data_IF_862580201842
#
_entry.id   IF_862580201842
#
_cell.length_a   1.000
_cell.length_b   1.000
_cell.length_c   1.000
_cell.angle_alpha   90.00
_cell.angle_beta   90.00
_cell.angle_gamma   90.00
#
_symmetry.space_group_name_H-M   'P 1'
#
loop_
_entity.id
_entity.type
_entity.pdbx_description
1 polymer ?
#
# COMPACT_ATOMS: atom_id res chain seq x y z
N UNK A 1 -24.82 8.71 -11.94
CA UNK A 1 -26.05 8.47 -11.19
C UNK A 1 -26.80 9.94 -11.21
N UNK A 2 -28.07 9.81 -11.39
CA UNK A 2 -28.96 11.16 -11.33
C UNK A 2 -29.72 11.27 -9.84
N UNK A 3 -29.73 9.85 -9.29
CA UNK A 3 -30.64 9.76 -7.74
C UNK A 3 -29.36 9.88 -6.85
N UNK A 4 -30.06 10.62 -5.87
CA UNK A 4 -29.19 10.29 -4.86
C UNK A 4 -29.99 9.92 -3.22
N UNK A 5 -29.61 8.86 -2.64
CA UNK A 5 -30.40 8.33 -1.45
C UNK A 5 -30.07 9.82 -0.29
N UNK A 6 -31.69 9.89 0.70
CA UNK A 6 -31.39 10.85 1.63
C UNK A 6 -30.12 10.22 2.65
N UNK A 7 -29.55 11.06 3.48
CA UNK A 7 -28.72 11.12 4.74
C UNK A 7 -29.13 10.12 5.55
N UNK A 8 -28.78 9.25 5.10
CA UNK A 8 -28.66 7.97 6.88
C UNK A 8 -29.48 6.87 5.97
N UNK A 9 -29.86 6.96 4.77
CA UNK A 9 -30.92 5.86 4.08
C UNK A 9 -29.68 4.73 3.12
N UNK A 10 -29.45 4.33 3.35
CA UNK A 10 -28.78 2.71 2.63
C UNK A 10 -29.36 1.33 2.43
N UNK A 11 -29.48 1.28 1.03
CA UNK A 11 -29.76 0.33 0.28
C UNK A 11 -28.81 -1.29 0.41
N UNK A 12 -29.14 -2.21 0.81
CA UNK A 12 -28.24 -3.62 0.62
C UNK A 12 -28.81 -4.57 0.59
N UNK A 13 -28.59 -5.33 -0.63
CA UNK A 13 -29.20 -6.52 -1.30
C UNK A 13 -28.17 -7.50 -1.37
N UNK A 14 -28.14 -9.00 -1.13
CA UNK A 14 -27.00 -9.77 -1.60
C UNK A 14 -27.97 -10.51 -3.08
N UNK A 15 -27.04 -11.56 -3.38
CA UNK A 15 -27.31 -11.59 -4.97
C UNK A 15 -28.75 -12.81 -4.58
N UNK A 16 -28.75 -13.30 -3.29
CA UNK A 16 -29.82 -14.10 -2.72
C UNK A 16 -31.45 -13.52 -2.77
N UNK A 17 -31.21 -12.18 -2.43
CA UNK A 17 -32.22 -10.80 -2.36
C UNK A 17 -32.45 -10.32 -3.28
N UNK A 18 -32.15 -10.76 -4.73
CA UNK A 18 -32.44 -10.13 -5.83
C UNK A 18 -33.82 -9.40 -6.17
N UNK A 19 -34.68 -10.63 -6.14
CA UNK A 19 -36.30 -10.09 -5.83
C UNK A 19 -37.05 -9.33 -5.33
N UNK A 20 -36.29 -8.41 -4.49
CA UNK A 20 -36.45 -7.49 -3.07
C UNK A 20 -35.88 -6.08 -3.85
N UNK A 21 -34.96 -6.26 -4.52
CA UNK A 21 -34.17 -4.61 -4.74
C UNK A 21 -34.84 -4.45 -5.84
N UNK A 22 -35.02 -2.74 -5.96
CA UNK A 22 -35.68 -2.09 -6.63
C UNK A 22 -35.03 -2.10 -8.27
N UNK A 23 -35.22 -1.94 -9.41
CA UNK A 23 -34.68 -0.92 -10.53
C UNK A 23 -34.04 0.33 -10.51
N UNK A 24 -32.85 0.17 -10.11
CA UNK A 24 -31.84 -0.49 -11.29
C UNK A 24 -30.61 -1.73 -10.70
N UNK A 25 -30.84 -1.46 -9.26
CA UNK A 25 -30.15 -2.41 -8.37
C UNK A 25 -30.47 -4.15 -8.82
N UNK A 26 -31.66 -4.38 -8.96
CA UNK A 26 -31.78 -5.62 -9.56
C UNK A 26 -31.14 -6.08 -10.66
N UNK A 27 -31.55 -5.17 -11.76
CA UNK A 27 -30.33 -5.14 -12.61
C UNK A 27 -29.08 -5.65 -12.86
N UNK A 28 -28.21 -4.85 -11.73
CA UNK A 28 -27.22 -5.09 -10.87
C UNK A 28 -26.81 -6.48 -10.55
N UNK A 29 -27.82 -6.74 -9.93
CA UNK A 29 -27.52 -8.28 -9.02
C UNK A 29 -27.79 -9.38 -9.86
N UNK A 30 -28.25 -9.21 -11.63
CA UNK A 30 -28.57 -10.76 -12.50
C UNK A 30 -27.30 -10.40 -13.09
N UNK A 31 -25.84 -9.65 -13.03
CA UNK A 31 -24.81 -9.17 -13.54
C UNK A 31 -23.96 -11.06 -12.84
N UNK A 32 -23.39 -11.72 -13.96
CA UNK A 32 -22.38 -13.02 -13.67
C UNK A 32 -21.16 -12.51 -13.13
N UNK A 33 -21.35 -13.16 -11.54
CA UNK A 33 -20.17 -12.90 -10.77
C UNK A 33 -20.54 -12.05 -9.47
N UNK A 34 -21.61 -11.20 -9.60
CA UNK A 34 -21.86 -10.35 -8.62
C UNK A 34 -22.52 -10.78 -7.66
N UNK A 35 -22.23 -10.59 -6.15
CA UNK A 35 -22.38 -11.35 -5.06
C UNK A 35 -23.83 -10.28 -4.09
N UNK A 36 -23.03 -9.09 -4.50
CA UNK A 36 -24.33 -7.64 -3.17
C UNK A 36 -24.03 -6.96 -3.94
N UNK A 37 -24.99 -5.77 -3.97
CA UNK A 37 -25.02 -4.36 -4.28
C UNK A 37 -25.76 -3.81 -2.85
N UNK A 38 -24.82 -2.84 -2.86
CA UNK A 38 -24.62 -1.38 -1.68
C UNK A 38 -24.93 -0.28 -2.51
N UNK A 39 -26.47 0.72 -2.33
CA UNK A 39 -26.07 1.87 -2.41
C UNK A 39 -26.30 2.73 -0.98
N UNK A 40 -25.65 3.97 -1.27
CA UNK A 40 -25.35 4.82 -0.19
C UNK A 40 -25.41 6.30 -1.61
N UNK A 41 -26.01 7.39 -0.47
CA UNK A 41 -25.87 8.14 -0.70
C UNK A 41 -25.81 8.43 -2.75
N UNK A 42 -24.86 8.65 -3.40
CA UNK A 42 -25.08 8.79 -4.85
C UNK A 42 -24.35 8.11 -5.60
N UNK A 43 -23.42 7.06 -5.29
CA UNK A 43 -23.08 6.06 -5.44
C UNK A 43 -23.59 4.48 -5.22
N UNK A 44 -23.06 3.48 -5.85
CA UNK A 44 -23.33 1.75 -5.92
C UNK A 44 -22.15 1.02 -5.95
N UNK A 45 -21.89 0.26 -4.90
CA UNK A 45 -20.96 -0.48 -5.14
C UNK A 45 -21.35 -1.88 -5.16
N UNK A 46 -20.61 -2.74 -6.19
CA UNK A 46 -21.50 -3.82 -6.38
C UNK A 46 -20.17 -4.72 -5.49
N UNK A 47 -20.42 -5.76 -4.80
CA UNK A 47 -19.56 -6.66 -4.45
C UNK A 47 -19.50 -7.97 -5.62
N UNK A 48 -18.47 -8.39 -5.86
CA UNK A 48 -18.35 -8.98 -6.78
C UNK A 48 -17.63 -10.48 -6.34
N UNK A 49 -17.73 -11.79 -6.38
CA UNK A 49 -17.23 -13.22 -6.35
C UNK A 49 -15.83 -13.04 -6.81
N UNK A 50 -14.79 -13.31 -5.75
CA UNK A 50 -13.57 -12.97 -6.61
C UNK A 50 -12.71 -13.42 -7.49
N UNK A 51 -13.06 -14.91 -8.16
CA UNK A 51 -12.77 -15.52 -9.48
C UNK A 51 -13.76 -14.43 -10.30
N UNK A 52 -14.81 -13.77 -9.97
CA UNK A 52 -15.97 -12.72 -11.24
C UNK A 52 -15.04 -11.87 -12.23
N UNK A 53 -15.52 -12.12 -13.91
CA UNK A 53 -14.62 -10.57 -14.68
C UNK A 53 -15.49 -9.65 -14.13
N UNK A 54 -15.00 -8.75 -13.49
CA UNK A 54 -14.82 -7.56 -13.22
C UNK A 54 -15.31 -6.70 -14.56
N UNK A 55 -14.67 -6.56 -16.04
CA UNK A 55 -14.22 -5.80 -16.55
C UNK A 55 -16.27 -6.35 -17.12
N UNK A 56 -16.63 -7.53 -17.52
CA UNK A 56 -17.38 -7.88 -17.90
C UNK A 56 -18.56 -7.51 -16.83
N UNK A 57 -18.46 -7.43 -15.69
CA UNK A 57 -19.07 -6.59 -14.59
C UNK A 57 -19.41 -5.23 -14.66
N UNK A 58 -18.09 -4.85 -15.24
CA UNK A 58 -18.60 -3.33 -15.30
C UNK A 58 -19.07 -3.04 -16.63
N UNK A 59 -18.98 -3.88 -17.78
CA UNK A 59 -19.44 -3.33 -18.71
C UNK A 59 -21.17 -3.68 -18.39
N UNK A 60 -21.54 -4.75 -18.21
CA UNK A 60 -22.66 -4.70 -18.15
C UNK A 60 -23.70 -4.31 -17.07
N UNK A 61 -22.92 -3.49 -15.84
CA UNK A 61 -23.32 -2.49 -15.05
C UNK A 61 -23.46 -1.26 -16.04
N UNK A 62 -22.53 -0.72 -16.63
CA UNK A 62 -22.81 0.30 -16.73
C UNK A 62 -24.08 0.34 -18.45
N UNK A 63 -24.17 -0.57 -18.67
CA UNK A 63 -25.49 -0.77 -19.77
C UNK A 63 -26.91 -0.90 -18.95
N UNK A 64 -26.63 -1.17 -17.72
CA UNK A 64 -27.83 -1.17 -16.55
C UNK A 64 -27.99 0.02 -16.22
N UNK A 65 -27.45 0.72 -15.89
CA UNK A 65 -27.47 2.39 -15.40
C UNK A 65 -27.18 3.20 -16.50
N UNK A 66 -27.52 2.62 -17.80
CA UNK A 66 -28.29 3.66 -18.98
C UNK A 66 -26.97 4.67 -19.77
N UNK A 67 -25.24 4.36 -19.17
CA UNK A 67 -24.89 4.72 -20.09
C UNK A 67 -25.09 4.66 -21.83
N UNK A 68 -25.45 5.17 -22.71
CA UNK A 68 -25.58 4.93 -23.99
C UNK A 68 -23.94 5.34 -24.70
N UNK A 69 -23.56 5.22 -25.39
CA UNK A 69 -22.05 5.03 -25.54
C UNK A 69 -21.74 5.85 -26.92
N UNK A 70 -20.96 6.79 -26.40
CA UNK A 70 -19.82 7.23 -27.47
C UNK A 70 -18.65 6.29 -27.24
N UNK A 71 -18.46 5.81 -25.92
CA UNK A 71 -17.06 5.20 -26.05
C UNK A 71 -17.11 3.69 -26.93
N UNK A 72 -17.95 3.47 -26.87
CA UNK A 72 -17.69 2.56 -27.95
C UNK A 72 -17.40 1.94 -29.49
N UNK A 73 -16.70 2.93 -29.99
CA UNK A 73 -16.13 3.45 -31.41
C UNK A 73 -14.98 3.12 -31.16
N UNK A 74 -14.10 3.09 -30.33
CA UNK A 74 -12.62 3.20 -30.21
C UNK A 74 -11.91 2.36 -29.47
N UNK A 75 -12.83 0.89 -29.56
CA UNK A 75 -12.25 -0.65 -29.32
C UNK A 75 -11.25 -0.63 -30.61
N UNK A 76 -10.32 -1.34 -30.47
CA UNK A 76 -9.37 -1.81 -31.51
C UNK A 76 -10.33 -3.44 -31.95
N UNK A 77 -10.65 -3.41 -33.08
CA UNK A 77 -11.21 -4.92 -33.34
C UNK A 77 -9.86 -5.92 -33.73
N UNK A 78 -9.43 -6.34 -32.70
CA UNK A 78 -8.41 -7.43 -32.95
C UNK A 78 -7.88 -7.54 -31.34
N UNK A 79 -8.65 -8.52 -30.53
CA UNK A 79 -8.46 -9.04 -29.49
C UNK A 79 -9.31 -10.36 -29.37
N UNK A 80 -9.13 -11.62 -29.97
CA UNK A 80 -9.88 -12.68 -30.00
C UNK A 80 -10.18 -13.35 -28.57
N UNK A 81 -11.02 -14.48 -28.30
CA UNK A 81 -11.30 -14.96 -27.10
C UNK A 81 -10.44 -16.15 -26.76
N UNK A 82 -9.40 -15.46 -26.46
CA UNK A 82 -7.68 -16.33 -25.70
C UNK A 82 -6.86 -15.57 -24.79
N UNK A 83 -8.03 -14.48 -24.00
CA UNK A 83 -7.16 -13.58 -22.48
C UNK A 83 -7.78 -14.04 -21.61
N UNK A 84 -8.01 -15.56 -21.09
CA UNK A 84 -8.51 -15.82 -19.32
C UNK A 84 -6.97 -15.36 -19.06
N UNK A 85 -7.19 -14.60 -18.24
CA UNK A 85 -6.10 -14.21 -17.05
C UNK A 85 -7.05 -13.65 -16.06
N UNK A 86 -7.52 -14.24 -14.73
CA UNK A 86 -7.64 -14.00 -13.97
C UNK A 86 -7.19 -12.40 -13.33
N UNK A 87 -7.59 -11.66 -12.45
CA UNK A 87 -7.87 -10.39 -11.90
C UNK A 87 -6.94 -10.72 -10.58
N UNK A 88 -5.24 -10.28 -11.41
CA UNK A 88 -4.22 -10.12 -10.15
C UNK A 88 -4.33 -8.40 -10.47
N UNK A 89 -4.97 -7.93 -9.51
CA UNK A 89 -4.38 -5.76 -8.98
C UNK A 89 -3.33 -6.27 -9.26
N UNK A 90 -2.93 -5.53 -10.21
CA UNK A 90 -1.42 -4.72 -10.25
C UNK A 90 -0.07 -5.86 -9.74
N UNK A 91 -0.16 -6.82 -9.90
CA UNK A 91 0.56 -7.33 -9.20
C UNK A 91 0.79 -7.26 -7.43
N UNK A 92 0.00 -7.01 -6.54
CA UNK A 92 -0.12 -6.60 -5.26
C UNK A 92 0.23 -7.53 -4.35
N UNK A 93 1.07 -7.58 -3.88
CA UNK A 93 2.16 -8.71 -2.77
C UNK A 93 1.30 -8.24 -1.01
N UNK A 94 0.88 -9.01 -0.72
CA UNK A 94 0.80 -8.85 0.90
C UNK A 94 1.87 -9.62 1.32
N UNK A 95 2.53 -9.17 2.44
CA UNK A 95 3.52 -9.69 3.17
C UNK A 95 2.99 -9.93 4.57
N UNK A 96 2.81 -11.07 4.91
CA UNK A 96 3.14 -11.17 6.62
C UNK A 96 4.39 -12.35 6.84
N UNK A 97 4.86 -11.37 8.00
CA UNK A 97 5.67 -12.29 8.73
C UNK A 97 5.15 -13.19 9.94
N UNK A 98 5.42 -13.95 10.72
CA UNK A 98 5.37 -14.87 11.40
C UNK A 98 6.66 -14.85 12.55
N UNK A 99 6.34 -13.64 13.79
CA UNK A 99 6.58 -13.84 14.81
C UNK A 99 6.52 -14.44 15.77
N UNK A 100 7.63 -14.39 16.66
CA UNK A 100 7.31 -14.90 18.52
C UNK A 100 8.09 -14.56 19.15
N UNK A 101 7.78 -13.55 20.36
CA UNK A 101 7.92 -12.27 20.81
C UNK A 101 9.10 -11.70 20.50
N UNK A 102 8.46 -11.01 19.29
CA UNK A 102 9.35 -9.96 18.39
C UNK A 102 10.77 -10.73 17.85
N UNK A 103 10.64 -11.96 18.01
CA UNK A 103 11.51 -12.52 16.65
C UNK A 103 10.61 -12.88 15.57
N UNK A 104 11.46 -12.81 14.29
CA UNK A 104 10.56 -13.13 13.09
C UNK A 104 11.21 -14.74 12.91
N UNK A 105 10.09 -15.30 12.19
CA UNK A 105 10.45 -16.92 11.82
C UNK A 105 10.23 -17.06 10.81
N UNK A 106 9.48 -16.78 10.03
CA UNK A 106 9.09 -17.04 8.21
C UNK A 106 7.89 -15.89 7.47
N UNK A 107 8.62 -16.06 6.88
CA UNK A 107 8.08 -14.66 5.90
C UNK A 107 6.63 -15.69 4.99
N UNK A 108 6.09 -14.81 5.18
CA UNK A 108 4.76 -15.24 3.83
C UNK A 108 4.01 -14.11 2.86
N UNK A 109 3.79 -14.59 1.42
CA UNK A 109 3.64 -13.56 0.84
C UNK A 109 2.40 -13.93 -0.05
N UNK A 110 1.22 -12.89 -0.35
CA UNK A 110 -0.20 -13.85 -1.25
C UNK A 110 -0.25 -12.55 -2.36
N UNK A 111 -0.48 -13.31 -3.43
CA UNK A 111 -0.97 -12.32 -4.44
C UNK A 111 -2.33 -12.96 -5.09
N UNK A 112 -3.53 -12.71 -5.19
CA UNK A 112 -4.75 -12.93 -5.44
C UNK A 112 -5.08 -14.71 -4.81
N UNK A 113 -5.24 -15.70 -5.38
CA UNK A 113 -4.82 -17.03 -5.17
C UNK A 113 -3.71 -17.72 -4.83
N UNK A 114 -2.51 -16.77 -5.10
CA UNK A 114 -1.13 -17.48 -4.68
C UNK A 114 -0.62 -17.23 -3.37
N UNK A 115 -0.06 -17.73 -2.72
CA UNK A 115 0.89 -17.85 -1.75
C UNK A 115 1.88 -18.56 -1.71
N UNK A 116 3.25 -17.81 -1.07
CA UNK A 116 4.60 -18.54 -1.09
C UNK A 116 5.01 -18.47 0.26
N UNK A 117 6.18 -19.18 0.62
CA UNK A 117 6.71 -18.60 2.31
C UNK A 117 7.69 -19.18 2.09
N UNK A 118 8.70 -18.65 2.87
CA UNK A 118 10.10 -18.66 2.98
C UNK A 118 10.48 -18.77 4.24
N UNK A 119 11.11 -19.47 5.13
CA UNK A 119 11.74 -19.57 6.34
C UNK A 119 12.80 -18.61 6.92
N UNK A 120 12.64 -18.04 7.39
CA UNK A 120 14.30 -17.04 7.70
C UNK A 120 15.59 -17.63 8.20
N UNK A 121 17.13 -17.85 7.81
CA UNK A 121 17.84 -18.46 8.31
C UNK A 121 18.03 -19.01 9.54
N UNK A 122 18.82 -20.15 10.15
CA UNK A 122 18.64 -20.71 11.01
C UNK A 122 18.96 -20.01 12.55
N UNK A 123 19.77 -19.15 12.50
CA UNK A 123 19.95 -18.52 13.37
C UNK A 123 18.26 -17.71 14.12
N UNK A 124 18.02 -17.61 13.48
CA UNK A 124 16.41 -17.07 13.50
C UNK A 124 15.40 -18.35 14.60
N UNK A 125 15.55 -19.36 13.57
CA UNK A 125 15.38 -20.33 14.19
C UNK A 125 15.46 -20.89 15.38
N UNK A 126 16.88 -20.59 15.80
CA UNK A 126 17.88 -21.19 17.06
C UNK A 126 16.95 -20.11 18.12
N UNK A 127 17.14 -18.27 17.86
CA UNK A 127 16.85 -17.62 18.64
C UNK A 127 15.44 -18.07 18.99
N UNK A 128 14.35 -18.13 18.45
CA UNK A 128 13.04 -18.23 18.46
C UNK A 128 12.97 -19.61 19.55
N UNK A 129 13.84 -20.83 19.29
CA UNK A 129 13.80 -21.86 20.22
C UNK A 129 14.44 -21.44 21.62
N UNK A 130 15.16 -20.74 21.41
CA UNK A 130 16.02 -20.58 22.82
C UNK A 130 14.81 -19.49 24.05
N UNK A 131 14.53 -18.37 23.36
CA UNK A 131 13.32 -17.48 23.76
C UNK A 131 12.13 -18.50 24.17
N UNK A 132 11.93 -19.73 23.00
CA UNK A 132 10.34 -20.83 23.68
C UNK A 132 10.76 -21.69 24.57
N UNK A 133 11.99 -22.24 25.41
CA UNK A 133 12.39 -22.57 26.38
C UNK A 133 12.09 -21.90 27.61
N UNK A 134 11.47 -20.66 27.59
CA UNK A 134 10.76 -19.83 29.04
C UNK A 134 9.28 -19.62 28.80
N UNK A 135 8.73 -20.42 27.62
CA UNK A 135 7.91 -20.47 27.35
C UNK A 135 6.89 -22.15 27.50
N UNK A 136 5.73 -21.92 28.02
CA UNK A 136 5.07 -23.54 28.13
C UNK A 136 4.59 -23.81 26.37
N UNK A 137 4.29 -23.14 25.81
CA UNK A 137 3.58 -22.90 24.69
C UNK A 137 4.01 -22.31 23.63
N UNK A 138 5.19 -22.79 23.01
CA UNK A 138 6.01 -21.29 21.95
C UNK A 138 4.38 -21.91 20.64
N UNK A 139 4.12 -22.82 20.12
CA UNK A 139 2.96 -22.72 19.39
C UNK A 139 1.98 -21.78 19.38
N UNK A 140 1.40 -21.45 20.41
CA UNK A 140 0.35 -20.71 20.44
C UNK A 140 0.52 -19.17 20.75
N UNK A 141 1.89 -18.60 20.83
CA UNK A 141 2.65 -17.41 21.14
C UNK A 141 2.56 -17.42 19.74
N UNK A 142 2.93 -17.90 18.79
CA UNK A 142 3.24 -17.23 17.22
C UNK A 142 1.83 -16.25 16.73
N UNK A 143 2.15 -15.02 16.47
CA UNK A 143 1.23 -14.14 15.97
C UNK A 143 2.08 -14.02 14.46
N UNK A 144 0.91 -13.50 13.34
CA UNK A 144 1.31 -13.69 11.93
C UNK A 144 1.05 -11.98 11.84
N UNK A 145 1.94 -11.01 11.70
CA UNK A 145 2.32 -9.92 11.64
C UNK A 145 1.96 -9.15 9.93
N UNK A 146 1.07 -8.38 9.66
CA UNK A 146 1.17 -8.10 8.64
C UNK A 146 2.05 -6.96 8.50
N UNK A 147 2.82 -6.97 7.59
CA UNK A 147 3.83 -6.40 7.15
C UNK A 147 3.91 -5.47 5.86
N UNK A 148 2.88 -5.37 5.27
CA UNK A 148 2.71 -4.20 4.47
C UNK A 148 2.37 -4.86 3.34
N UNK A 149 2.33 -3.87 1.85
CA UNK A 149 2.04 -4.61 0.53
C UNK A 149 3.35 -4.22 -0.20
N UNK A 150 3.73 -4.96 -1.36
CA UNK A 150 4.68 -5.10 -2.08
C UNK A 150 3.70 -5.06 -3.11
N UNK A 151 4.77 -5.13 -4.29
CA UNK A 151 4.51 -4.79 -5.70
C UNK A 151 5.68 -5.75 -6.62
N UNK A 152 4.80 -6.33 -7.15
CA UNK A 152 5.94 -7.48 -8.09
C UNK A 152 5.91 -9.04 -8.33
N UNK A 153 6.55 -9.52 -9.08
CA UNK A 153 6.43 -11.64 -8.88
C UNK A 153 6.72 -11.58 -6.82
N UNK A 154 5.79 -12.85 -6.80
CA UNK A 154 5.66 -13.23 -5.16
C UNK A 154 7.18 -14.11 -5.14
N UNK A 155 7.97 -14.31 -5.88
CA UNK A 155 9.05 -15.03 -4.96
C UNK A 155 10.43 -13.67 -4.85
N UNK A 156 10.25 -12.68 -6.33
CA UNK A 156 11.24 -11.72 -6.18
C UNK A 156 10.98 -10.94 -4.86
N UNK A 157 9.64 -10.66 -4.34
CA UNK A 157 9.20 -9.77 -3.21
C UNK A 157 9.85 -10.74 -1.77
N UNK A 158 9.00 -12.03 -1.67
CA UNK A 158 10.00 -13.30 -0.85
C UNK A 158 11.41 -12.96 -0.49
N UNK A 159 12.23 -12.61 -1.38
CA UNK A 159 13.19 -12.70 -1.69
C UNK A 159 14.16 -11.23 -0.98
N UNK A 160 13.08 -10.44 -1.29
CA UNK A 160 13.75 -9.12 -0.76
C UNK A 160 13.50 -9.32 0.51
N UNK A 161 12.35 -9.40 0.90
CA UNK A 161 11.70 -9.32 2.32
C UNK A 161 12.76 -9.88 3.48
N UNK A 162 12.76 -11.13 2.92
CA UNK A 162 14.29 -12.17 3.93
C UNK A 162 15.35 -11.60 4.00
N UNK A 163 16.11 -10.81 2.76
CA UNK A 163 17.50 -10.23 2.75
C UNK A 163 17.11 -8.67 3.77
N UNK A 164 15.91 -7.97 3.71
CA UNK A 164 15.97 -7.09 4.51
C UNK A 164 15.65 -7.62 6.09
N UNK A 165 14.63 -7.96 6.53
CA UNK A 165 14.73 -9.21 7.82
C UNK A 165 15.89 -9.55 8.30
N UNK A 166 16.89 -10.14 7.22
CA UNK A 166 18.08 -10.75 7.58
C UNK A 166 18.68 -9.32 7.96
N UNK A 167 19.01 -8.42 6.98
CA UNK A 167 19.81 -6.64 7.30
C UNK A 167 19.36 -6.49 8.63
N UNK A 168 17.99 -6.46 8.91
CA UNK A 168 17.58 -5.39 10.04
C UNK A 168 17.62 -6.18 11.26
N UNK A 169 17.86 -7.72 11.40
CA UNK A 169 17.80 -8.68 12.61
C UNK A 169 19.50 -9.30 12.71
N UNK A 170 20.14 -8.22 13.00
CA UNK A 170 21.89 -9.00 13.53
C UNK A 170 21.56 -9.88 14.30
N UNK A 171 22.92 -10.64 14.74
CA UNK A 171 23.22 -11.45 15.95
C UNK A 171 23.12 -11.05 17.04
N UNK A 172 23.42 -9.86 17.43
CA UNK A 172 23.51 -9.09 18.44
C UNK A 172 21.62 -8.82 18.88
N UNK A 173 21.34 -8.20 17.92
CA UNK A 173 19.88 -7.92 18.27
C UNK A 173 19.30 -9.06 18.42
N UNK A 174 19.03 -9.99 17.83
CA UNK A 174 18.35 -11.56 18.15
C UNK A 174 18.94 -12.31 19.57
N UNK A 175 20.52 -11.69 19.87
CA UNK A 175 20.09 -11.99 21.36
C UNK A 175 19.79 -10.93 22.05
N UNK A 176 19.75 -9.77 22.04
CA UNK A 176 18.69 -9.39 22.92
C UNK A 176 17.24 -9.06 23.04
N UNK A 177 16.99 -9.43 21.83
CA UNK A 177 15.37 -9.70 21.58
C UNK A 177 15.11 -11.17 22.33
N UNK A 178 16.01 -12.10 22.64
CA UNK A 178 16.18 -13.66 23.10
C UNK A 178 15.96 -13.08 24.51
N UNK A 179 17.10 -12.61 25.54
CA UNK A 179 16.84 -12.22 26.60
C UNK A 179 15.81 -11.42 27.21
N UNK A 180 15.21 -10.69 26.03
CA UNK A 180 13.87 -9.55 26.87
C UNK A 180 12.61 -10.96 26.72
N UNK A 181 12.48 -11.45 25.60
CA UNK A 181 11.90 -12.49 25.37
C UNK A 181 11.47 -14.24 26.80
N UNK A 182 13.08 -14.27 26.83
CA UNK A 182 12.69 -15.05 28.42
C UNK A 182 12.08 -13.84 29.55
N UNK A 183 12.45 -12.66 29.84
CA UNK A 183 12.05 -12.35 30.51
C UNK A 183 10.42 -11.34 30.54
N UNK A 184 10.13 -11.71 29.47
CA UNK A 184 8.33 -11.36 29.49
C UNK A 184 7.53 -12.07 30.08
N UNK A 185 6.51 -11.78 30.99
CA UNK A 185 5.59 -12.93 31.31
C UNK A 185 4.45 -13.14 30.11
N UNK A 186 3.75 -14.00 30.26
CA UNK A 186 2.96 -14.27 29.02
C UNK A 186 1.94 -13.32 28.57
N UNK A 187 1.59 -12.63 29.95
CA UNK A 187 0.43 -11.57 29.91
C UNK A 187 1.22 -10.04 28.70
N UNK A 188 2.70 -9.60 29.27
CA UNK A 188 3.56 -8.84 28.23
C UNK A 188 3.24 -9.39 27.13
N UNK A 189 3.67 -10.74 26.96
CA UNK A 189 3.84 -11.01 25.12
C UNK A 189 2.83 -11.16 24.68
N UNK A 190 1.66 -10.92 25.03
CA UNK A 190 0.14 -10.68 24.37
C UNK A 190 0.54 -9.66 23.88
N UNK A 191 1.09 -8.51 24.90
CA UNK A 191 0.72 -7.20 24.53
C UNK A 191 1.20 -6.63 22.86
N UNK A 192 0.25 -6.36 22.17
CA UNK A 192 0.90 -5.84 21.21
C UNK A 192 1.95 -4.38 20.96
N UNK A 193 2.11 -3.79 22.08
CA UNK A 193 2.63 -2.34 22.46
C UNK A 193 4.05 -2.76 23.20
N UNK A 194 4.36 -4.23 23.71
CA UNK A 194 5.47 -4.48 24.21
C UNK A 194 6.31 -4.84 23.06
N UNK A 195 5.17 -5.54 21.74
CA UNK A 195 6.40 -6.06 20.56
C UNK A 195 6.75 -5.02 19.92
N UNK A 196 6.17 -3.70 19.63
CA UNK A 196 6.33 -2.58 19.08
C UNK A 196 7.77 -1.57 19.71
N UNK A 197 7.40 -1.82 21.33
CA UNK A 197 8.66 -1.18 22.08
C UNK A 197 9.73 -1.53 21.96
N UNK A 198 9.65 -3.12 21.65
CA UNK A 198 11.04 -3.83 21.21
C UNK A 198 11.89 -3.73 19.82
N UNK A 199 11.19 -2.64 19.44
CA UNK A 199 11.62 -2.92 17.46
C UNK A 199 12.71 -1.41 18.38
N UNK A 200 12.23 -0.59 18.81
CA UNK A 200 12.83 0.85 19.46
C UNK A 200 14.42 0.46 20.00
N UNK A 201 15.43 1.28 19.45
CA UNK A 201 16.84 0.82 20.61
C UNK A 201 16.13 1.34 21.88
N UNK A 202 16.20 0.89 23.07
CA UNK A 202 16.54 1.15 24.42
C UNK A 202 16.52 2.97 24.34
N UNK A 203 16.21 3.42 25.23
CA UNK A 203 16.69 4.44 25.76
C UNK A 203 17.42 5.76 25.44
N UNK A 204 17.19 6.24 23.89
CA UNK A 204 17.96 7.10 23.12
C UNK A 204 17.68 7.99 22.94
N UNK A 205 17.86 9.42 23.92
CA UNK A 205 17.50 10.35 23.18
C UNK A 205 17.30 10.82 21.56
N UNK A 206 16.63 11.58 21.25
CA UNK A 206 16.74 11.43 19.31
C UNK A 206 17.90 12.28 18.80
N UNK A 207 18.78 12.70 19.56
CA UNK A 207 20.48 13.28 19.41
C UNK A 207 21.13 12.30 19.12
N UNK A 208 21.08 10.95 20.53
CA UNK A 208 21.94 10.10 20.49
C UNK A 208 21.54 8.85 19.06
N UNK A 209 20.36 8.79 18.81
CA UNK A 209 19.80 8.29 18.29
C UNK A 209 19.83 8.40 16.59
N UNK A 210 20.12 10.09 16.21
CA UNK A 210 20.12 10.59 15.05
C UNK A 210 22.33 10.33 14.71
N UNK A 211 22.96 10.63 15.61
CA UNK A 211 23.86 10.54 15.67
C UNK A 211 25.06 9.27 15.50
N UNK A 212 24.10 8.08 15.87
CA UNK A 212 24.41 6.53 15.56
C UNK A 212 23.92 5.89 14.24
N UNK A 213 22.82 6.56 13.90
CA UNK A 213 22.38 6.72 12.67
C UNK A 213 23.32 7.15 11.44
N UNK A 214 23.99 8.55 11.99
CA UNK A 214 24.86 9.49 11.07
C UNK A 214 26.07 8.26 10.87
N UNK A 215 26.41 7.76 12.14
CA UNK A 215 27.89 6.44 12.08
C UNK A 215 27.26 5.51 11.05
N UNK A 216 26.42 4.73 11.48
CA UNK A 216 26.09 3.85 10.91
C UNK A 216 25.70 3.96 9.07
N UNK A 217 25.30 5.05 8.82
CA UNK A 217 25.00 5.20 7.40
C UNK A 217 26.14 5.57 6.46
N UNK A 218 27.65 5.60 7.47
CA UNK A 218 29.14 5.64 6.47
C UNK A 218 29.42 3.87 6.71
N UNK A 219 28.75 3.11 6.69
CA UNK A 219 29.14 1.96 6.76
C UNK A 219 29.38 1.36 5.52
N UNK A 220 30.20 0.54 4.82
CA UNK A 220 30.37 -0.32 3.97
C UNK A 220 29.28 -1.37 3.47
N UNK A 221 28.80 -2.05 4.44
CA UNK A 221 28.05 -2.88 4.62
C UNK A 221 26.41 -2.27 5.15
N UNK A 222 25.51 -2.64 3.68
CA UNK A 222 24.37 -1.87 3.63
C UNK A 222 23.40 -2.35 4.78
N UNK A 223 23.43 -3.48 5.14
CA UNK A 223 22.91 -4.60 6.49
C UNK A 223 23.36 -3.62 7.71
N UNK A 224 24.42 -3.13 7.97
CA UNK A 224 24.62 -2.29 9.31
C UNK A 224 23.82 -0.61 8.94
N UNK A 225 23.97 -0.63 7.64
CA UNK A 225 23.13 1.01 7.49
C UNK A 225 21.32 0.85 7.62
N UNK A 226 21.10 -0.19 6.60
CA UNK A 226 19.47 -0.35 6.98
C UNK A 226 19.10 -1.28 8.20
N UNK A 227 20.23 -1.70 9.29
CA UNK A 227 19.36 -1.69 10.27
C UNK A 227 19.42 -0.69 10.75
N UNK A 228 20.40 -0.20 11.23
CA UNK A 228 20.22 1.24 11.69
C UNK A 228 18.85 2.01 11.60
N UNK A 229 19.07 2.08 9.96
CA UNK A 229 17.92 2.71 9.49
C UNK A 229 16.34 2.17 10.29
N UNK A 230 16.00 1.12 9.73
CA UNK A 230 14.59 0.90 10.32
C UNK A 230 14.25 0.45 11.78
N UNK A 231 15.67 0.67 12.85
CA UNK A 231 15.31 0.84 14.33
C UNK A 231 14.68 2.24 14.39
N UNK A 232 15.36 3.17 13.75
CA UNK A 232 15.44 4.79 13.73
C UNK A 232 13.73 5.17 13.76
N UNK A 233 13.12 6.19 14.92
CA UNK A 233 12.10 6.69 14.69
C UNK A 233 12.05 8.52 13.91
N UNK A 234 11.32 7.91 12.71
CA UNK A 234 11.84 9.56 12.00
C UNK A 234 11.37 10.61 12.86
N UNK A 235 11.96 11.67 12.33
CA UNK A 235 11.57 13.35 13.26
C UNK A 235 11.63 14.17 12.05
N UNK A 236 11.54 15.49 12.32
CA UNK A 236 11.77 16.57 11.66
C UNK A 236 13.54 16.83 10.97
N UNK A 237 14.13 16.80 12.33
CA UNK A 237 15.46 17.07 12.41
C UNK A 237 16.26 16.05 11.93
N UNK A 238 15.73 14.73 11.89
CA UNK A 238 16.36 13.57 10.75
C UNK A 238 16.35 14.09 9.50
N UNK A 239 15.71 14.78 8.54
CA UNK A 239 15.45 15.54 6.86
C UNK A 239 16.65 15.09 6.68
N UNK A 240 17.31 15.48 7.29
CA UNK A 240 19.05 15.68 5.97
C UNK A 240 19.82 14.22 5.99
N UNK A 241 19.39 13.40 7.00
CA UNK A 241 19.77 12.05 7.13
C UNK A 241 19.19 10.87 6.12
N UNK A 242 18.11 11.21 6.73
CA UNK A 242 16.95 10.67 5.44
C UNK A 242 17.28 11.29 3.79
N UNK A 243 17.63 12.36 3.65
CA UNK A 243 17.65 12.78 2.40
C UNK A 243 19.07 12.01 1.81
N UNK A 244 20.06 12.00 3.08
CA UNK A 244 21.25 11.51 2.57
C UNK A 244 21.11 9.60 2.52
N UNK A 245 20.07 9.04 2.74
CA UNK A 245 20.04 7.77 2.46
C UNK A 245 19.00 7.53 1.58
N UNK A 246 18.38 8.28 0.65
CA UNK A 246 17.83 8.24 -0.72
C UNK A 246 18.89 8.78 -1.98
N UNK A 247 20.22 8.47 -1.57
CA UNK A 247 21.02 8.58 -2.54
C UNK A 247 22.13 6.99 -2.23
N UNK A 248 21.42 5.78 -1.54
CA UNK A 248 22.07 5.10 -0.92
C UNK A 248 21.79 3.80 -2.27
N UNK A 249 23.01 3.10 -2.72
CA UNK A 249 23.33 2.54 -3.36
C UNK A 249 21.97 1.17 -3.41
N UNK A 250 21.61 1.12 -2.51
CA UNK A 250 20.59 -0.56 -2.18
C UNK A 250 19.55 0.37 -2.08
N UNK A 251 18.54 -0.62 -2.69
CA UNK A 251 16.90 0.36 -3.21
C UNK A 251 16.36 -0.15 -1.81
N UNK A 252 16.56 -0.91 -1.07
CA UNK A 252 15.56 -1.24 0.53
C UNK A 252 15.97 0.30 1.41
N UNK A 253 16.51 0.59 1.32
CA UNK A 253 17.61 1.97 2.04
C UNK A 253 16.74 2.92 1.47
N UNK A 254 16.35 3.12 0.40
CA UNK A 254 15.68 4.29 -0.47
C UNK A 254 14.93 4.50 -0.41
N UNK A 255 13.68 3.06 -0.17
CA UNK A 255 12.38 2.97 -0.06
C UNK A 255 12.11 3.22 1.49
N UNK A 256 12.83 2.74 2.12
CA UNK A 256 12.81 2.81 3.54
C UNK A 256 13.21 4.32 4.00
N UNK A 257 13.64 5.48 3.32
CA UNK A 257 13.67 6.64 3.85
C UNK A 257 12.72 7.57 3.14
N UNK A 258 12.18 6.69 1.96
CA UNK A 258 11.24 7.38 1.19
C UNK A 258 9.73 7.39 2.19
N UNK A 259 9.98 6.16 2.79
CA UNK A 259 8.63 6.38 3.81
C UNK A 259 8.77 7.28 4.77
N UNK A 260 9.95 7.14 5.59
CA UNK A 260 9.92 7.77 6.60
C UNK A 260 10.08 9.31 6.19
N UNK A 261 10.66 9.58 5.29
CA UNK A 261 10.46 11.28 5.15
C UNK A 261 8.71 11.55 4.75
N UNK A 262 7.89 10.45 4.21
CA UNK A 262 6.65 10.57 4.13
C UNK A 262 5.98 10.66 5.64
N UNK A 263 6.59 9.78 6.86
CA UNK A 263 5.58 9.62 7.99
C UNK A 263 6.09 11.46 8.65
N UNK A 264 6.99 12.15 8.19
CA UNK A 264 7.46 13.19 9.19
C UNK A 264 6.01 14.09 9.17
N UNK A 265 5.40 14.10 7.66
CA UNK A 265 4.45 14.73 7.03
C UNK A 265 4.51 16.50 7.14
N UNK A 266 5.49 16.84 7.29
CA UNK A 266 5.58 18.22 6.97
C UNK A 266 6.05 18.73 5.83
N UNK A 267 5.49 19.72 5.22
CA UNK A 267 5.92 20.51 3.90
C UNK A 267 7.84 20.73 3.35
N UNK A 268 8.62 20.11 4.05
CA UNK A 268 10.07 20.06 4.10
C UNK A 268 10.44 18.83 3.94
N UNK A 269 9.43 18.10 3.15
CA UNK A 269 9.80 17.04 3.23
C UNK A 269 9.60 16.41 1.26
N UNK A 270 8.44 17.45 1.20
CA UNK A 270 8.24 17.48 -0.31
C UNK A 270 9.12 17.55 -1.28
N UNK A 271 10.49 18.26 -1.25
CA UNK A 271 11.60 18.56 -2.28
C UNK A 271 12.11 17.21 -2.41
N UNK A 272 12.33 16.29 -1.28
CA UNK A 272 12.99 15.01 -1.44
C UNK A 272 12.13 13.73 -2.05
N UNK A 273 10.69 13.85 -1.24
CA UNK A 273 9.27 12.98 -2.06
C UNK A 273 9.62 13.26 -3.31
N UNK A 274 9.51 14.47 -4.29
CA UNK A 274 9.78 14.56 -5.57
C UNK A 274 10.90 14.34 -5.99
N UNK A 275 12.00 14.08 -5.49
CA UNK A 275 13.24 13.75 -6.17
C UNK A 275 13.36 11.97 -5.74
N UNK A 276 12.60 10.96 -4.95
CA UNK A 276 12.30 10.09 -4.80
C UNK A 276 11.25 9.32 -6.31
N UNK A 277 10.66 10.40 -6.49
CA UNK A 277 9.02 10.03 -7.75
C UNK A 277 10.45 9.99 -8.80
N UNK A 278 11.68 10.35 -8.89
CA UNK A 278 12.54 9.87 -10.18
C UNK A 278 13.65 8.97 -10.15
N UNK A 279 13.39 8.16 -8.99
CA UNK A 279 14.65 7.22 -8.51
C UNK A 279 14.41 5.90 -9.58
N UNK A 280 15.86 5.39 -9.64
CA UNK A 280 15.80 4.43 -10.81
C UNK A 280 14.90 3.16 -10.33
N UNK A 281 14.46 2.96 -9.04
CA UNK A 281 13.33 1.72 -8.55
C UNK A 281 11.87 1.98 -8.75
N UNK A 282 11.07 1.31 -9.62
CA UNK A 282 9.97 1.33 -9.46
C UNK A 282 9.35 1.49 -8.00
N UNK A 283 10.16 0.44 -7.63
CA UNK A 283 9.42 0.20 -5.84
C UNK A 283 9.52 2.00 -5.20
N UNK A 284 10.62 2.68 -5.21
CA UNK A 284 10.92 3.65 -4.34
C UNK A 284 9.85 5.00 -5.26
N UNK A 285 9.87 5.11 -6.70
CA UNK A 285 8.95 6.17 -7.45
C UNK A 285 7.34 5.87 -6.83
N UNK A 286 6.75 4.44 -6.78
CA UNK A 286 5.81 3.91 -5.94
C UNK A 286 5.56 4.62 -4.82
N UNK A 287 7.13 4.15 -3.75
CA UNK A 287 6.34 4.17 -2.69
C UNK A 287 6.35 6.20 -1.90
N UNK A 288 7.20 6.87 -2.82
CA UNK A 288 7.25 8.36 -3.05
C UNK A 288 6.06 9.01 -3.51
N UNK A 289 4.90 8.17 -4.53
CA UNK A 289 3.87 8.77 -4.38
C UNK A 289 2.50 8.35 -3.30
N UNK A 290 2.97 6.97 -3.28
CA UNK A 290 2.04 6.65 -2.09
C UNK A 290 1.98 8.07 -1.21
N UNK A 291 3.29 8.06 -0.54
CA UNK A 291 3.80 8.71 0.60
C UNK A 291 3.08 10.60 0.73
N UNK A 292 3.23 10.44 -1.19
CA UNK A 292 2.45 12.15 -1.39
C UNK A 292 1.14 12.17 -1.45
N UNK A 293 0.21 10.78 -1.78
CA UNK A 293 -0.97 10.62 -1.18
C UNK A 293 -2.05 10.98 0.35
N UNK A 294 -0.28 10.28 1.21
CA UNK A 294 -0.83 10.28 2.49
C UNK A 294 -0.69 11.88 2.84
N UNK A 295 0.68 12.69 2.56
CA UNK A 295 0.43 14.17 3.13
C UNK A 295 -0.61 15.10 2.52
N UNK A 296 -1.18 14.72 1.18
CA UNK A 296 -2.23 15.54 0.29
C UNK A 296 -2.08 17.17 -0.28
N UNK A 297 -0.31 17.22 -0.35
CA UNK A 297 -0.06 18.60 -0.21
C UNK A 297 -0.48 18.82 -1.75
N UNK A 298 -1.27 19.95 -1.95
CA UNK A 298 -1.15 20.63 -3.70
C UNK A 298 -0.26 20.92 -4.47
N UNK A 299 1.00 20.80 -3.88
CA UNK A 299 2.34 21.42 -4.64
C UNK A 299 3.01 20.03 -5.29
N UNK A 300 2.28 18.93 -4.89
CA UNK A 300 2.46 18.12 -5.91
C UNK A 300 1.96 17.50 -6.75
N UNK A 301 1.10 18.29 -7.21
CA UNK A 301 0.16 18.18 -8.39
C UNK A 301 0.87 18.12 -9.92
N UNK A 302 2.06 18.92 -9.72
CA UNK A 302 2.80 19.10 -10.79
C UNK A 302 4.43 17.93 -11.10
N UNK A 303 4.34 18.12 -9.81
CA UNK A 303 5.29 15.98 -9.56
C UNK A 303 4.44 15.37 -10.01
N UNK A 304 2.97 14.94 -9.94
CA UNK A 304 2.29 13.47 -9.87
C UNK A 304 1.81 14.22 -11.14
N UNK A 305 1.55 14.92 -11.77
CA UNK A 305 1.62 14.93 -13.75
C UNK A 305 2.59 14.33 -14.32
N UNK A 306 4.04 14.84 -13.43
CA UNK A 306 4.95 14.40 -14.70
C UNK A 306 5.20 12.75 -14.70
N UNK A 307 4.34 12.13 -13.19
CA UNK A 307 4.56 10.97 -13.17
C UNK A 307 3.25 10.48 -13.82
N UNK A 308 2.50 10.81 -14.43
CA UNK A 308 1.70 9.88 -15.38
C UNK A 308 2.28 9.77 -16.30
N UNK A 309 3.57 9.97 -16.84
CA UNK A 309 4.66 10.05 -17.90
C UNK A 309 5.26 8.70 -17.84
N UNK A 310 5.33 8.02 -16.31
CA UNK A 310 6.44 7.04 -16.15
C UNK A 310 6.04 5.72 -16.82
N UNK A 311 7.48 4.99 -17.32
CA UNK A 311 7.22 4.05 -18.08
C UNK A 311 5.95 2.82 -17.41
N UNK A 312 6.88 2.86 -16.17
CA UNK A 312 5.68 2.15 -15.24
C UNK A 312 4.25 1.99 -14.72
N UNK A 313 3.67 1.44 -15.02
CA UNK A 313 2.04 1.38 -15.03
C UNK A 313 1.65 1.65 -13.55
N UNK A 314 2.32 1.09 -12.63
CA UNK A 314 1.90 1.35 -11.17
C UNK A 314 2.12 2.80 -10.80
N UNK A 315 3.08 3.17 -11.21
CA UNK A 315 3.57 4.86 -10.88
C UNK A 315 2.42 5.51 -11.63
N UNK A 316 2.34 5.39 -12.75
CA UNK A 316 0.96 6.21 -13.43
C UNK A 316 0.07 5.93 -12.78
N UNK A 317 -0.63 4.87 -12.32
CA UNK A 317 -1.94 5.01 -11.72
C UNK A 317 -1.79 5.19 -10.43
N UNK A 318 -0.62 5.11 -9.51
CA UNK A 318 -0.64 5.89 -8.36
C UNK A 318 -0.48 7.63 -8.64
N UNK A 319 -0.06 8.02 -9.36
CA UNK A 319 -0.13 9.61 -9.95
C UNK A 319 -2.01 10.16 -10.12
N UNK A 320 -2.43 9.02 -10.87
CA UNK A 320 -3.61 9.37 -11.37
C UNK A 320 -4.51 9.28 -10.28
N UNK A 321 -4.07 8.68 -9.57
CA UNK A 321 -4.98 8.05 -8.20
C UNK A 321 -4.66 9.67 -6.81
N UNK A 322 -3.62 10.09 -6.92
CA UNK A 322 -3.17 11.29 -6.03
C UNK A 322 -4.04 12.45 -6.57
N UNK A 323 -3.96 12.39 -8.35
CA UNK A 323 -4.80 13.89 -8.94
C UNK A 323 -6.05 13.70 -8.79
N UNK A 324 -6.85 12.52 -8.14
CA UNK A 324 -8.23 12.49 -7.98
C UNK A 324 -8.33 12.74 -6.84
N UNK A 325 -7.46 11.99 -6.06
CA UNK A 325 -7.58 12.73 -4.64
C UNK A 325 -7.52 14.14 -4.02
N UNK A 326 -6.42 14.84 -4.94
CA UNK A 326 -5.86 16.02 -4.64
C UNK A 326 -5.98 17.36 -6.17
N UNK A 327 -6.58 16.61 -7.23
CA UNK A 327 -6.09 17.58 -8.08
C UNK A 327 -6.99 19.03 -7.97
N UNK A 328 -6.92 19.69 -9.00
CA UNK A 328 -7.42 20.88 -9.30
C UNK A 328 -7.48 21.06 -10.34
N UNK A 329 -8.32 22.16 -11.21
CA UNK A 329 -8.84 22.91 -12.38
C UNK A 329 -6.87 22.84 -13.27
N UNK A 330 -5.63 23.41 -12.30
CA UNK A 330 -4.50 22.66 -13.20
C UNK A 330 -4.34 21.66 -13.84
N UNK A 331 -4.81 20.67 -12.94
CA UNK A 331 -4.24 19.62 -13.39
C UNK A 331 -5.15 19.08 -14.77
N UNK A 332 -6.16 19.22 -15.10
CA UNK A 332 -6.89 18.97 -16.22
C UNK A 332 -6.28 18.75 -17.62
N UNK A 333 -5.37 19.67 -18.02
CA UNK A 333 -4.54 19.79 -19.16
C UNK A 333 -3.65 18.48 -19.18
N UNK A 334 -3.09 18.23 -18.09
CA UNK A 334 -1.56 17.22 -17.88
C UNK A 334 -3.00 15.81 -18.32
N UNK A 335 -3.99 15.43 -16.90
CA UNK A 335 -4.77 14.83 -17.22
C UNK A 335 -5.47 14.08 -18.70
N UNK A 336 -6.23 14.79 -19.61
CA UNK A 336 -6.87 14.96 -20.82
C UNK A 336 -5.28 14.56 -21.64
N UNK A 337 -4.70 15.02 -21.43
CA UNK A 337 -3.03 14.20 -22.08
C UNK A 337 -2.93 12.89 -21.80
N UNK A 338 -3.32 12.28 -20.83
CA UNK A 338 -2.39 11.09 -20.21
C UNK A 338 -3.73 10.14 -20.70
N UNK A 339 -5.06 10.66 -21.03
CA UNK A 339 -6.63 10.17 -20.77
C UNK A 339 -6.54 8.79 -21.75
N UNK A 340 -5.71 8.61 -23.06
CA UNK A 340 -5.25 7.54 -23.25
C UNK A 340 -4.33 6.36 -23.01
N UNK A 341 -3.83 6.63 -22.19
CA UNK A 341 -2.78 5.59 -21.57
C UNK A 341 -3.07 4.14 -21.91
N UNK A 342 -2.15 3.53 -22.06
CA UNK A 342 -2.50 2.18 -22.53
C UNK A 342 -3.05 0.82 -21.56
N UNK A 343 -3.18 1.53 -20.12
CA UNK A 343 -3.70 0.50 -19.36
C UNK A 343 -4.82 0.96 -18.63
N UNK A 344 -6.23 -0.35 -18.89
CA UNK A 344 -6.78 0.29 -18.40
C UNK A 344 -7.26 0.48 -17.54
N UNK A 345 -6.51 0.49 -16.09
CA UNK A 345 -6.39 1.15 -14.60
C UNK A 345 -6.53 2.14 -14.33
N UNK A 346 -5.70 2.60 -15.58
CA UNK A 346 -4.91 3.95 -15.15
C UNK A 346 -5.63 4.66 -15.98
N UNK A 347 -6.21 4.67 -17.20
CA UNK A 347 -7.26 4.99 -17.79
C UNK A 347 -8.80 5.73 -17.23
N UNK A 348 -9.03 4.33 -16.32
CA UNK A 348 -10.30 4.92 -15.52
C UNK A 348 -10.10 5.83 -14.26
N UNK A 349 -8.96 5.73 -13.71
CA UNK A 349 -8.56 6.43 -12.52
C UNK A 349 -8.24 7.63 -12.98
N UNK A 350 -7.89 8.01 -14.26
CA UNK A 350 -7.75 9.42 -15.36
C UNK A 350 -8.69 10.20 -15.37
N UNK A 351 -9.60 9.55 -15.66
CA UNK A 351 -11.29 9.97 -16.50
C UNK A 351 -12.06 10.23 -15.08
N UNK A 352 -11.74 9.49 -13.58
CA UNK A 352 -12.21 9.56 -12.59
C UNK A 352 -11.73 11.18 -12.23
N UNK A 353 -10.65 10.96 -12.26
CA UNK A 353 -9.82 12.68 -11.39
C UNK A 353 -10.67 13.93 -13.09
N UNK A 354 -10.91 13.62 -14.20
CA UNK A 354 -11.34 14.65 -15.01
C UNK A 354 -12.92 14.84 -14.56
N UNK A 355 -13.72 13.68 -14.29
CA UNK A 355 -15.02 13.97 -13.96
C UNK A 355 -15.27 14.62 -12.56
N UNK A 356 -14.20 14.08 -11.57
CA UNK A 356 -14.36 15.08 -10.38
C UNK A 356 -14.30 16.24 -10.93
N UNK A 357 -12.78 17.05 -11.61
CA UNK A 357 -12.16 17.93 -11.37
C UNK A 357 -13.82 18.94 -12.33
N UNK A 358 -14.07 18.68 -13.37
CA UNK A 358 -15.18 19.32 -14.01
C UNK A 358 -16.79 19.35 -13.21
N UNK A 359 -17.00 18.25 -12.61
CA UNK A 359 -18.23 18.58 -11.80
C UNK A 359 -18.30 19.52 -10.46
N UNK A 360 -16.70 20.13 -10.25
CA UNK A 360 -16.81 20.82 -9.33
C UNK A 360 -16.91 20.30 -8.22
N UNK A 361 -16.62 19.11 -7.70
CA UNK A 361 -16.18 18.22 -6.95
C UNK A 361 -14.90 18.40 -6.11
N UNK A 362 -14.89 19.56 -4.78
CA UNK A 362 -13.65 19.83 -4.06
C UNK A 362 -12.42 18.11 -4.15
N UNK A 363 -11.55 18.64 -3.61
CA UNK A 363 -10.52 17.26 -3.48
C UNK A 363 -10.55 17.18 -2.12
N UNK A 364 -11.26 15.64 -2.07
CA UNK A 364 -11.91 15.54 -0.37
C UNK A 364 -10.52 14.74 0.31
N UNK A 365 -9.50 14.56 -0.41
CA UNK A 365 -8.24 13.75 -0.23
C UNK A 365 -8.51 12.55 -0.35
N UNK A 366 -7.61 11.20 -0.09
CA UNK A 366 -7.70 10.06 0.10
C UNK A 366 -8.83 9.71 1.31
N UNK A 367 -9.05 8.37 1.35
CA UNK A 367 -10.58 7.93 1.98
C UNK A 367 -9.66 8.29 3.37
N UNK A 368 -8.43 7.55 4.17
CA UNK A 368 -7.86 7.86 5.20
C UNK A 368 -7.95 9.09 5.67
N UNK A 369 -7.56 10.59 4.55
CA UNK A 369 -7.88 11.65 5.04
C UNK A 369 -9.31 12.51 5.53
N UNK A 370 -9.86 11.43 4.54
CA UNK A 370 -11.56 11.96 4.91
C UNK A 370 -12.26 11.03 6.13
N UNK A 371 -11.60 10.06 6.85
CA UNK A 371 -11.50 9.18 7.84
C UNK A 371 -10.96 10.19 9.21
N UNK A 372 -9.85 10.67 9.25
CA UNK A 372 -9.41 11.65 9.76
C UNK A 372 -9.77 13.09 10.17
N UNK A 373 -10.51 13.63 8.91
CA UNK A 373 -11.17 15.20 9.13
C UNK A 373 -12.43 14.85 9.75
N UNK A 374 -13.18 13.80 9.16
CA UNK A 374 -14.27 13.40 10.29
C UNK A 374 -14.75 13.75 11.38
N UNK A 375 -13.42 13.51 12.13
CA UNK A 375 -13.02 12.79 13.62
C UNK A 375 -13.40 14.49 14.41
N UNK A 376 -12.67 15.37 13.50
CA UNK A 376 -12.51 16.75 13.71
C UNK A 376 -13.43 17.68 13.60
#
# INVERSE_FOLDING_TARGET
MDESLPIGVRRAFAAAERDKAPEPLRGLLAIDGVTGVFHTADFIALDRHPKGDWQRILREARGILGESSEFDRQAPAGVGPGAEGAGDAFGEVTVLVQMFRAIPMQVRVKSGGEERRAALPERFANAAMEAGAASPNLITERKLVEHGVRYGELDDVLAEIVRELEAAYDESRLTELVKEAMAMTPAEAADPEAAAEAKKPAGHDGTEARAHLAEALQSDDWRVRFAALERFSPDEEAIPLLARALDDPQMSIRRLATVYLGDIKTPEVLPFLFRALRDKSVAVRRTAGDTLSDIGSPEAIGPMLQALQDPNKLVRWRAARFLFEQGDESALEGLRAASEDPEFEVRMQIRLAIERIEGGEEAQGSVWQQMTNRDR
#
